data_IF_784714783497
#
_entry.id   IF_784714783497
#
_cell.length_a   1.000
_cell.length_b   1.000
_cell.length_c   1.000
_cell.angle_alpha   90.00
_cell.angle_beta   90.00
_cell.angle_gamma   90.00
#
_symmetry.space_group_name_H-M   'P 1'
#
loop_
_entity.id
_entity.type
_entity.pdbx_description
1 polymer ?
#
# COMPACT_ATOMS: atom_id res chain seq x y z
N UNK A 1 27.64 0.45 -27.98
CA UNK A 1 28.08 0.47 -26.79
C UNK A 1 26.54 0.75 -26.07
N UNK A 2 25.42 -0.26 -25.90
CA UNK A 2 24.09 0.88 -25.28
C UNK A 2 24.25 0.12 -23.91
N UNK A 3 25.19 1.07 -22.81
CA UNK A 3 24.59 0.94 -21.31
C UNK A 3 23.49 0.95 -21.17
N UNK A 4 22.28 -0.10 -21.17
CA UNK A 4 20.73 -0.13 -20.75
C UNK A 4 20.93 0.40 -18.93
N UNK A 5 20.52 1.88 -19.02
CA UNK A 5 20.11 2.10 -17.79
C UNK A 5 19.18 1.02 -16.80
N UNK A 6 19.80 0.51 -15.93
CA UNK A 6 19.67 -0.50 -15.26
C UNK A 6 18.49 0.39 -14.10
N UNK A 7 16.88 0.54 -14.55
CA UNK A 7 16.21 1.54 -14.00
C UNK A 7 16.51 1.15 -12.17
N UNK A 8 16.68 2.60 -11.84
CA UNK A 8 17.01 2.88 -10.18
C UNK A 8 15.92 2.15 -9.71
N UNK A 9 14.65 2.14 -9.63
CA UNK A 9 13.38 1.24 -9.15
C UNK A 9 13.56 -0.43 -8.85
N UNK A 10 14.42 -0.83 -10.07
CA UNK A 10 14.19 -2.65 -9.59
C UNK A 10 15.91 -2.70 -9.44
N UNK A 11 15.83 -3.94 -8.33
CA UNK A 11 17.38 -4.01 -7.72
C UNK A 11 17.03 -5.19 -7.53
N UNK A 12 18.53 -5.85 -8.33
CA UNK A 12 18.32 -7.48 -8.27
C UNK A 12 19.57 -7.40 -6.81
N UNK A 13 19.48 -8.75 -6.00
CA UNK A 13 19.89 -9.04 -4.76
C UNK A 13 19.26 -8.29 -3.47
N UNK A 14 19.98 -8.90 -2.24
CA UNK A 14 19.76 -8.48 -1.08
C UNK A 14 19.48 -6.80 -0.59
N UNK A 15 18.66 -6.09 0.07
CA UNK A 15 18.51 -4.70 0.13
C UNK A 15 19.59 -4.27 1.35
N UNK A 16 19.68 -5.50 1.93
CA UNK A 16 20.68 -5.21 3.06
C UNK A 16 22.22 -5.09 3.01
N UNK A 17 22.69 -5.71 1.49
CA UNK A 17 23.91 -5.45 1.13
C UNK A 17 24.46 -3.95 0.38
N UNK A 18 23.46 -2.84 0.59
CA UNK A 18 23.17 -1.68 -0.14
C UNK A 18 24.80 -1.02 0.91
N UNK A 19 25.66 0.07 0.86
CA UNK A 19 26.98 0.56 1.60
C UNK A 19 26.04 2.03 2.38
N UNK A 20 25.11 2.61 1.93
CA UNK A 20 24.64 3.50 2.22
C UNK A 20 23.13 3.37 2.99
N UNK A 21 22.90 2.66 3.39
CA UNK A 21 21.62 2.22 3.32
C UNK A 21 21.24 1.70 4.69
N UNK A 22 20.57 1.91 5.77
CA UNK A 22 20.25 1.06 7.30
C UNK A 22 19.33 0.47 7.22
N UNK A 23 18.73 -0.77 6.88
CA UNK A 23 17.69 -1.54 7.18
C UNK A 23 17.80 -2.11 8.28
N UNK A 24 16.52 -2.05 9.37
CA UNK A 24 16.04 -2.44 10.49
C UNK A 24 15.24 -3.52 10.63
N UNK A 25 15.04 -4.66 10.68
CA UNK A 25 13.79 -5.72 10.76
C UNK A 25 13.39 -5.15 11.94
N UNK A 26 12.01 -5.80 11.72
CA UNK A 26 10.95 -5.58 12.93
C UNK A 26 11.06 -7.24 12.85
N UNK A 27 10.80 -7.41 14.48
CA UNK A 27 10.69 -9.03 15.20
C UNK A 27 10.40 -8.71 16.85
N UNK A 28 8.55 -8.62 16.84
CA UNK A 28 7.13 -8.79 15.70
C UNK A 28 7.35 -8.01 14.71
N UNK A 29 7.00 -8.51 13.25
CA UNK A 29 6.59 -7.09 12.26
C UNK A 29 5.36 -6.55 12.91
N UNK A 30 5.80 -5.10 12.50
CA UNK A 30 4.48 -4.55 12.71
C UNK A 30 3.60 -4.34 12.00
N UNK A 31 2.79 -5.45 12.17
CA UNK A 31 1.81 -5.42 10.54
C UNK A 31 1.96 -6.29 9.65
N UNK A 32 2.45 -5.32 8.48
CA UNK A 32 2.71 -5.97 7.65
C UNK A 32 4.37 -5.71 6.73
N UNK A 33 4.68 -5.18 7.77
CA UNK A 33 6.32 -4.23 7.58
C UNK A 33 7.21 -4.75 8.16
N UNK A 34 8.06 -5.35 7.32
CA UNK A 34 9.35 -7.06 7.67
C UNK A 34 10.54 -5.79 8.35
N UNK A 35 10.60 -4.73 7.85
CA UNK A 35 11.88 -4.24 8.40
C UNK A 35 11.80 -2.42 8.00
N UNK A 36 12.71 -1.84 8.49
CA UNK A 36 12.40 0.31 8.21
C UNK A 36 13.53 0.49 7.48
N UNK A 37 13.31 1.37 6.80
CA UNK A 37 15.29 1.90 6.21
C UNK A 37 15.59 3.19 6.02
N UNK A 38 16.86 3.55 6.52
CA UNK A 38 17.08 4.88 6.72
C UNK A 38 18.49 5.04 5.82
N UNK A 39 17.78 5.96 4.88
CA UNK A 39 19.15 7.00 4.28
C UNK A 39 19.51 8.16 4.48
N UNK A 40 20.33 8.66 4.71
CA UNK A 40 21.15 9.74 4.87
C UNK A 40 19.97 11.04 3.96
N UNK A 41 19.76 11.85 5.03
CA UNK A 41 18.90 13.37 4.02
C UNK A 41 17.42 12.92 3.65
N UNK A 42 17.15 11.41 4.12
CA UNK A 42 15.85 10.63 3.25
C UNK A 42 15.18 10.53 4.57
N UNK A 43 13.51 10.95 3.93
CA UNK A 43 12.64 9.96 4.84
C UNK A 43 12.51 8.81 4.87
N UNK A 44 12.19 8.35 6.32
CA UNK A 44 12.21 6.77 6.46
C UNK A 44 11.56 6.27 5.56
N UNK A 45 11.55 5.20 4.77
CA UNK A 45 10.87 4.34 4.31
C UNK A 45 10.62 2.95 4.94
N UNK A 46 9.83 1.96 4.53
CA UNK A 46 9.06 1.07 5.08
C UNK A 46 9.19 -0.59 4.09
N UNK A 47 9.54 -1.29 4.95
CA UNK A 47 9.73 -2.47 3.89
C UNK A 47 8.97 -3.31 3.73
N UNK A 48 8.26 -3.90 3.17
CA UNK A 48 7.18 -5.35 3.10
C UNK A 48 8.30 -6.49 2.29
N UNK A 49 8.34 -7.55 2.82
CA UNK A 49 8.90 -8.63 2.38
C UNK A 49 7.63 -9.67 1.86
N UNK A 50 8.05 -10.32 0.60
CA UNK A 50 7.11 -11.20 -0.18
C UNK A 50 7.85 -12.38 0.31
N UNK A 51 7.69 -13.72 0.43
CA UNK A 51 8.51 -14.77 -0.03
C UNK A 51 7.76 -15.49 -1.35
N UNK A 52 8.67 -16.28 -2.16
CA UNK A 52 8.49 -16.28 -3.29
C UNK A 52 8.90 -17.43 -3.86
N UNK A 53 8.73 -18.98 -3.81
CA UNK A 53 9.28 -19.80 -4.62
C UNK A 53 9.42 -19.00 -6.31
N UNK A 54 10.43 -19.44 -6.13
CA UNK A 54 10.10 -18.81 -8.48
C UNK A 54 10.01 -19.46 -8.96
N UNK A 55 8.99 -18.94 -9.70
CA UNK A 55 8.37 -19.58 -10.71
C UNK A 55 7.51 -18.50 -10.90
N UNK A 56 7.97 -18.07 -12.26
CA UNK A 56 7.48 -16.73 -13.36
C UNK A 56 6.68 -15.65 -12.68
N UNK A 57 7.03 -14.92 -11.49
CA UNK A 57 6.66 -13.89 -11.09
C UNK A 57 6.90 -12.34 -11.95
N UNK A 58 5.80 -11.52 -12.79
CA UNK A 58 5.76 -11.09 -13.20
C UNK A 58 6.46 -9.80 -13.23
N UNK A 59 7.39 -9.13 -12.71
CA UNK A 59 8.50 -8.57 -12.63
C UNK A 59 8.53 -7.10 -13.35
N UNK A 60 8.36 -7.49 -14.50
CA UNK A 60 8.61 -6.25 -15.65
C UNK A 60 7.30 -5.41 -15.59
N UNK A 61 6.20 -6.43 -14.95
CA UNK A 61 4.67 -5.26 -14.83
C UNK A 61 4.85 -4.41 -13.56
N UNK A 62 5.91 -4.39 -12.61
CA UNK A 62 6.03 -3.44 -11.33
C UNK A 62 6.42 -2.03 -12.21
N UNK A 63 5.92 -1.12 -11.41
CA UNK A 63 6.68 0.23 -12.09
C UNK A 63 6.47 1.10 -10.35
N UNK A 64 7.38 2.23 -10.53
CA UNK A 64 7.22 2.67 -9.46
C UNK A 64 6.16 3.91 -9.59
N UNK A 65 5.21 3.93 -8.27
CA UNK A 65 4.10 4.99 -8.19
C UNK A 65 4.25 6.46 -7.48
N UNK A 66 3.49 7.35 -8.26
CA UNK A 66 3.79 8.62 -7.77
C UNK A 66 2.17 8.97 -7.55
N UNK A 67 1.54 9.50 -6.47
CA UNK A 67 0.20 9.60 -6.56
C UNK A 67 -0.28 9.98 -4.96
N UNK A 68 -0.95 10.84 -4.38
CA UNK A 68 -1.47 11.57 -3.49
C UNK A 68 -1.71 10.80 -2.07
N UNK A 69 -2.80 9.63 -2.86
CA UNK A 69 -3.65 8.64 -2.85
C UNK A 69 -2.92 7.66 -2.09
N UNK A 70 -2.05 7.22 -2.44
CA UNK A 70 -1.32 5.73 -2.72
C UNK A 70 -0.01 5.60 -1.73
N UNK A 71 0.17 5.07 -1.02
CA UNK A 71 1.52 4.26 -0.16
C UNK A 71 2.37 4.29 -1.38
N UNK A 72 3.27 5.34 -1.38
CA UNK A 72 4.15 5.04 -3.07
C UNK A 72 5.21 4.04 -2.91
N UNK A 73 4.98 2.92 -3.51
CA UNK A 73 6.33 2.11 -4.27
C UNK A 73 7.04 3.15 -4.62
N UNK A 74 8.34 2.57 -3.97
CA UNK A 74 9.98 3.68 -4.34
C UNK A 74 10.79 2.81 -5.05
N UNK A 75 10.50 1.53 -4.60
CA UNK A 75 11.58 0.55 -5.44
C UNK A 75 11.75 -0.63 -5.00
N UNK A 76 11.97 -1.68 -5.26
CA UNK A 76 11.87 -2.97 -5.45
C UNK A 76 13.38 -3.98 -5.41
N UNK A 77 13.29 -4.43 -4.46
CA UNK A 77 14.83 -5.45 -4.16
C UNK A 77 14.15 -6.94 -5.00
N UNK A 78 14.70 -7.73 -5.60
CA UNK A 78 14.52 -8.91 -6.17
C UNK A 78 15.82 -9.80 -5.56
N UNK A 79 15.16 -10.49 -4.76
CA UNK A 79 16.30 -11.77 -4.31
C UNK A 79 16.10 -13.12 -4.34
N UNK A 80 17.05 -14.09 -3.89
CA UNK A 80 16.82 -15.29 -4.35
C UNK A 80 15.29 -15.74 -4.25
N UNK A 81 14.69 -16.02 -3.02
CA UNK A 81 13.33 -16.39 -2.50
C UNK A 81 12.34 -15.64 -1.79
N UNK A 82 12.62 -13.85 -1.98
CA UNK A 82 11.52 -13.02 -1.93
C UNK A 82 11.94 -12.24 -2.46
N UNK A 83 10.96 -11.09 -2.55
CA UNK A 83 10.83 -9.58 -2.64
C UNK A 83 10.75 -8.87 -2.02
N UNK A 84 11.82 -7.57 -1.60
CA UNK A 84 11.25 -6.38 -0.74
C UNK A 84 11.28 -5.43 -1.38
N UNK A 85 9.40 -4.82 -1.05
CA UNK A 85 8.95 -3.55 -1.89
C UNK A 85 9.14 -3.03 -0.37
N UNK A 86 9.78 -1.99 -1.36
CA UNK A 86 10.66 -0.18 -0.36
C UNK A 86 9.56 0.62 -0.57
N UNK A 87 8.22 1.23 0.32
CA UNK A 87 7.00 2.24 0.55
C UNK A 87 7.63 3.29 0.83
N UNK A 88 6.99 4.42 0.37
CA UNK A 88 7.50 5.69 1.35
C UNK A 88 6.69 5.46 2.90
N UNK A 89 6.61 6.85 3.90
CA UNK A 89 5.83 6.83 5.06
C UNK A 89 4.67 6.51 5.49
N UNK A 90 4.64 5.41 6.35
CA UNK A 90 3.60 4.23 6.51
C UNK A 90 2.68 5.69 7.34
N UNK A 91 1.25 4.90 7.53
CA UNK A 91 0.80 5.94 8.19
C UNK A 91 -0.40 4.75 9.30
N UNK A 92 -1.50 5.41 10.28
CA UNK A 92 -2.12 4.04 11.21
C UNK A 92 -3.24 3.98 9.57
N UNK A 93 -3.50 2.34 10.04
CA UNK A 93 -4.25 1.55 9.34
C UNK A 93 -5.57 2.00 9.85
N UNK A 94 -6.96 2.08 8.85
CA UNK A 94 -8.61 2.22 9.05
C UNK A 94 -8.64 1.21 10.15
N UNK A 95 -7.94 -0.03 10.42
CA UNK A 95 -8.08 -1.52 10.68
C UNK A 95 -8.15 -1.43 11.92
N UNK A 96 -6.56 -0.72 12.29
CA UNK A 96 -5.99 0.08 13.81
C UNK A 96 -6.56 1.24 14.51
N UNK A 97 -7.44 2.05 13.89
CA UNK A 97 -8.16 3.35 14.66
C UNK A 97 -9.43 2.63 14.61
N UNK A 98 -10.30 1.79 13.95
CA UNK A 98 -11.66 1.22 14.48
C UNK A 98 -11.32 0.70 16.01
N UNK A 99 -10.31 0.27 15.96
CA UNK A 99 -9.91 -0.81 17.36
C UNK A 99 -10.01 0.36 18.46
N UNK A 100 -9.72 1.73 18.41
CA UNK A 100 -9.85 2.70 19.03
C UNK A 100 -11.70 3.35 19.76
N UNK A 101 -12.67 2.13 18.94
CA UNK A 101 -13.27 2.71 19.57
C UNK A 101 -13.53 2.10 21.06
N UNK A 102 -14.82 2.70 22.15
CA UNK A 102 -15.32 3.80 21.47
C UNK A 102 -15.07 5.12 21.91
N UNK A 103 -13.58 5.02 21.87
CA UNK A 103 -12.82 6.73 22.56
C UNK A 103 -12.63 7.56 21.25
N UNK A 104 -13.12 6.91 19.74
CA UNK A 104 -12.54 7.28 18.96
C UNK A 104 -13.54 6.68 17.74
N UNK A 105 -14.55 7.51 16.67
CA UNK A 105 -14.95 7.10 15.78
C UNK A 105 -15.04 8.27 14.57
N UNK A 106 -15.25 7.55 13.50
CA UNK A 106 -15.47 8.70 12.39
C UNK A 106 -16.72 8.85 12.16
N UNK A 107 -16.99 10.51 11.86
CA UNK A 107 -17.68 11.09 11.51
C UNK A 107 -18.34 10.78 9.72
N UNK A 108 -19.38 11.03 9.76
CA UNK A 108 -20.37 10.68 8.17
C UNK A 108 -19.14 11.74 7.07
N UNK A 109 -18.86 13.16 7.58
CA UNK A 109 -17.90 13.56 6.65
C UNK A 109 -16.52 13.51 6.58
N UNK A 110 -15.95 12.65 7.61
CA UNK A 110 -14.60 11.80 7.92
C UNK A 110 -14.90 10.82 6.86
N UNK A 111 -16.00 9.89 6.96
CA UNK A 111 -15.90 8.85 6.04
C UNK A 111 -16.36 9.14 4.70
N UNK A 112 -17.04 10.05 3.96
CA UNK A 112 -17.33 11.02 2.99
C UNK A 112 -15.90 11.37 1.98
N UNK A 113 -15.12 12.08 2.90
CA UNK A 113 -13.69 12.37 2.77
C UNK A 113 -12.53 11.09 2.71
N UNK A 114 -12.81 10.19 3.42
CA UNK A 114 -12.15 8.51 3.09
C UNK A 114 -12.47 8.03 1.78
N UNK A 115 -13.51 8.55 1.41
CA UNK A 115 -14.03 7.26 0.34
C UNK A 115 -13.70 8.06 -1.18
N UNK A 116 -14.06 9.71 -0.69
CA UNK A 116 -13.69 10.35 -2.08
C UNK A 116 -11.95 9.96 -2.04
N UNK A 117 -11.18 10.25 -0.91
CA UNK A 117 -9.55 10.27 -1.35
C UNK A 117 -9.46 8.79 -2.06
N UNK A 118 -9.90 7.64 -1.11
CA UNK A 118 -10.18 6.15 -1.83
C UNK A 118 -9.90 6.32 -3.63
N UNK A 119 -11.38 7.08 -3.92
CA UNK A 119 -11.45 6.79 -4.62
C UNK A 119 -10.66 7.47 -6.07
N UNK A 120 -9.83 8.73 -5.40
CA UNK A 120 -9.01 9.75 -6.49
C UNK A 120 -7.50 8.25 -6.47
N UNK A 121 -7.38 7.85 -5.40
CA UNK A 121 -6.35 6.89 -5.16
C UNK A 121 -7.06 5.14 -6.60
N UNK A 122 -7.84 5.05 -6.71
CA UNK A 122 -8.37 3.97 -7.39
C UNK A 122 -8.34 4.26 -8.58
N UNK A 123 -9.20 5.61 -9.43
CA UNK A 123 -8.66 6.63 -10.60
C UNK A 123 -7.30 6.42 -11.10
N UNK A 124 -6.12 6.56 -10.23
CA UNK A 124 -4.82 6.02 -10.63
C UNK A 124 -4.76 4.77 -10.95
N UNK A 125 -4.79 3.97 -9.89
CA UNK A 125 -4.85 2.59 -10.61
C UNK A 125 -5.31 1.75 -11.59
N UNK A 126 -6.72 2.06 -11.63
CA UNK A 126 -7.60 1.42 -12.84
C UNK A 126 -6.58 2.28 -14.28
N UNK A 127 -6.81 3.70 -13.98
CA UNK A 127 -6.66 4.63 -15.54
C UNK A 127 -4.55 4.23 -15.93
N UNK A 128 -3.94 4.32 -15.06
CA UNK A 128 -3.21 5.02 -14.93
C UNK A 128 -1.85 3.61 -15.11
N UNK A 129 -2.33 2.81 -13.86
CA UNK A 129 -1.06 1.55 -14.08
C UNK A 129 -2.47 0.20 -14.54
N UNK A 130 -3.67 0.43 -14.87
CA UNK A 130 -4.41 -0.05 -15.96
C UNK A 130 -4.24 -1.92 -15.09
N UNK A 131 -4.55 -1.95 -13.72
CA UNK A 131 -4.87 -2.99 -12.86
C UNK A 131 -5.94 -2.41 -11.92
N UNK A 132 -6.45 -3.53 -11.59
CA UNK A 132 -7.67 -3.53 -10.02
C UNK A 132 -6.86 -4.13 -8.61
N UNK A 133 -6.81 -2.78 -7.57
CA UNK A 133 -6.19 -3.21 -6.55
C UNK A 133 -6.63 -4.69 -5.80
N UNK A 134 -7.94 -5.03 -5.92
CA UNK A 134 -8.31 -6.58 -5.22
C UNK A 134 -8.14 -6.68 -4.41
N UNK A 135 -8.33 -5.97 -2.98
CA UNK A 135 -8.58 -6.37 -1.65
C UNK A 135 -8.13 -5.28 -1.14
N UNK A 136 -9.07 -4.34 -1.31
CA UNK A 136 -9.49 -3.15 -0.92
C UNK A 136 -10.05 -3.07 0.29
N UNK A 137 -9.53 -2.95 1.70
CA UNK A 137 -10.34 -2.99 3.15
C UNK A 137 -9.47 -2.22 3.67
N UNK A 138 -9.99 -2.06 5.11
CA UNK A 138 -9.85 -1.16 6.22
C UNK A 138 -8.27 -1.25 7.37
N UNK A 139 -7.61 -2.70 6.76
CA UNK A 139 -6.25 -3.25 6.88
C UNK A 139 -5.68 -2.32 5.51
N UNK A 140 -5.64 -1.72 4.65
CA UNK A 140 -5.14 -1.79 3.91
C UNK A 140 -5.35 -0.41 3.18
N UNK A 141 -6.19 0.90 4.22
CA UNK A 141 -5.84 2.42 3.75
C UNK A 141 -5.49 2.79 5.07
N UNK A 142 -4.50 3.92 5.05
CA UNK A 142 -4.08 4.29 5.88
C UNK A 142 -3.86 5.79 5.69
N UNK A 143 -4.13 6.14 7.42
CA UNK A 143 -3.95 7.90 7.49
C UNK A 143 -2.39 8.25 7.84
N UNK A 144 -2.32 9.02 7.16
CA UNK A 144 -1.12 9.58 7.74
C UNK A 144 -0.60 10.78 8.93
N UNK A 145 0.13 10.89 9.19
CA UNK A 145 0.20 12.58 10.26
C UNK A 145 -0.17 13.34 9.86
N UNK A 146 -0.28 14.10 8.79
CA UNK A 146 -0.85 15.33 7.83
C UNK A 146 -2.50 14.83 7.47
N UNK A 147 -2.91 13.84 7.96
CA UNK A 147 -4.64 13.68 8.08
C UNK A 147 -4.51 13.37 6.32
N UNK A 148 -3.05 12.80 5.53
CA UNK A 148 -3.63 12.07 4.60
C UNK A 148 -4.58 10.76 4.14
N UNK A 149 -4.73 10.43 3.10
CA UNK A 149 -5.72 9.14 3.05
C UNK A 149 -4.74 8.60 2.14
N UNK A 150 -4.26 7.49 2.07
CA UNK A 150 -3.55 6.40 1.15
C UNK A 150 -3.65 4.88 1.22
N UNK A 151 -3.83 4.40 0.15
CA UNK A 151 -3.92 2.84 -0.50
C UNK A 151 -2.93 2.53 -0.51
N UNK A 152 -2.41 1.61 0.40
CA UNK A 152 -0.83 0.46 0.66
C UNK A 152 -0.83 -1.22 -0.97
N UNK A 153 -0.21 -1.21 -0.73
CA UNK A 153 0.09 -2.87 -0.99
C UNK A 153 -0.19 -3.08 -2.83
N UNK A 154 0.33 -1.57 -2.90
CA UNK A 154 -0.04 -1.89 -5.17
C UNK A 154 1.24 -2.68 -5.45
N UNK A 155 2.18 -2.79 -4.80
CA UNK A 155 3.42 -4.13 -5.98
C UNK A 155 2.65 -5.09 -5.79
N UNK A 156 1.87 -5.96 -4.50
CA UNK A 156 1.42 -7.12 -4.76
C UNK A 156 0.54 -6.80 -5.69
N UNK A 157 -0.43 -5.79 -6.09
CA UNK A 157 -1.42 -5.48 -6.87
C UNK A 157 -0.60 -5.69 -8.39
N UNK A 158 0.34 -5.11 -8.23
CA UNK A 158 0.66 -5.31 -9.80
C UNK A 158 1.50 -6.71 -10.46
N UNK A 159 1.65 -7.18 -9.39
CA UNK A 159 2.65 -9.05 -9.37
C UNK A 159 0.86 -9.79 -10.00
N UNK A 160 -0.31 -9.21 -8.91
CA UNK A 160 -1.76 -10.31 -9.56
C UNK A 160 -2.23 -9.88 -11.66
N UNK A 161 -1.68 -8.99 -11.91
CA UNK A 161 -1.87 -8.45 -13.24
C UNK A 161 -3.28 -7.67 -13.37
N UNK A 162 -3.51 -7.41 -14.94
CA UNK A 162 -4.76 -7.13 -15.58
C UNK A 162 -6.03 -7.52 -15.14
N UNK A 163 -7.01 -7.31 -14.31
CA UNK A 163 -8.32 -7.63 -13.89
C UNK A 163 -9.49 -6.79 -14.28
N UNK A 164 -10.14 -6.72 -15.14
CA UNK A 164 -11.08 -5.52 -15.73
C UNK A 164 -12.47 -5.95 -14.88
N UNK A 165 -13.15 -7.03 -14.25
CA UNK A 165 -13.58 -7.59 -13.51
C UNK A 165 -13.58 -7.05 -11.68
N UNK A 166 -11.76 -6.70 -11.29
CA UNK A 166 -11.45 -6.36 -10.33
C UNK A 166 -11.79 -5.11 -9.98
N UNK A 167 -12.03 -4.10 -11.14
CA UNK A 167 -12.31 -3.01 -11.04
C UNK A 167 -13.15 -2.13 -10.65
N UNK A 168 -14.75 -3.04 -10.68
CA UNK A 168 -16.11 -2.85 -10.42
C UNK A 168 -16.19 -3.35 -8.70
N UNK A 169 -15.18 -4.37 -8.44
CA UNK A 169 -15.21 -4.80 -6.89
C UNK A 169 -14.69 -3.82 -6.16
N UNK A 170 -13.32 -3.20 -6.69
CA UNK A 170 -12.99 -2.07 -5.91
C UNK A 170 -13.72 -0.77 -5.22
N UNK A 171 -14.58 -0.84 -6.45
CA UNK A 171 -15.64 0.32 -6.44
C UNK A 171 -16.62 0.10 -5.24
N UNK A 172 -17.07 -1.38 -5.69
CA UNK A 172 -18.10 -2.08 -4.31
C UNK A 172 -17.37 -2.29 -2.94
N UNK A 173 -16.01 -2.70 -2.98
CA UNK A 173 -15.51 -2.24 -1.93
C UNK A 173 -14.97 -0.82 -0.84
N UNK A 174 -15.35 0.19 -1.57
CA UNK A 174 -15.24 1.70 -1.03
C UNK A 174 -16.75 1.83 -0.42
N UNK A 175 -17.96 1.02 -0.64
CA UNK A 175 -18.93 0.84 -0.10
C UNK A 175 -19.05 0.41 0.86
N UNK A 176 -18.62 -0.90 1.13
CA UNK A 176 -18.07 -2.12 2.19
C UNK A 176 -17.72 -1.28 3.23
N UNK A 177 -16.41 -0.34 3.26
CA UNK A 177 -15.62 0.12 3.94
C UNK A 177 -16.43 1.42 4.32
N UNK A 178 -17.15 2.30 3.86
CA UNK A 178 -17.94 3.37 4.56
C UNK A 178 -19.03 2.92 5.23
N UNK A 179 -19.58 1.25 4.93
CA UNK A 179 -20.82 0.50 5.51
C UNK A 179 -19.79 0.42 6.92
N UNK A 180 -18.76 -0.72 7.01
CA UNK A 180 -17.98 -0.89 8.19
C UNK A 180 -17.89 0.31 9.66
N UNK A 181 -17.34 1.50 8.82
CA UNK A 181 -16.82 2.52 9.25
C UNK A 181 -17.95 3.05 10.51
N UNK A 182 -19.13 3.12 9.34
CA UNK A 182 -20.43 4.25 9.78
C UNK A 182 -21.18 3.06 11.05
N UNK A 183 -20.89 1.61 11.45
CA UNK A 183 -21.17 0.71 12.29
C UNK A 183 -22.76 0.93 12.11
N UNK A 184 -23.26 -0.37 12.53
CA UNK A 184 -24.85 -0.53 12.72
C UNK A 184 -25.45 0.82 12.79
N UNK A 185 -26.70 1.17 12.10
CA UNK A 185 -27.43 2.17 11.92
C UNK A 185 -28.07 2.54 13.79
N UNK A 186 -27.11 3.30 14.29
CA UNK A 186 -27.86 3.71 15.77
C UNK A 186 -29.36 4.21 15.26
N UNK A 187 -29.86 3.97 14.58
CA UNK A 187 -31.49 4.65 14.13
C UNK A 187 -32.38 3.98 15.79
N UNK A 188 -32.66 4.57 16.78
CA UNK A 188 -33.32 4.47 17.63
C UNK A 188 -34.97 3.44 17.08
N UNK A 189 -35.06 2.26 17.43
CA UNK A 189 -36.60 2.35 17.33
C UNK A 189 -37.50 3.15 17.28
N UNK A 190 -38.28 3.40 16.67
CA UNK A 190 -39.05 4.32 16.40
C UNK A 190 -40.46 3.26 16.65
#
# INVERSE_FOLDING_TARGET
MDETTESDFIKYGSPYMQMHRVFIGLEPTWGEIYAVEFTENSPVSYIKKLDVVRDKLPIDALTQTSHANLVNLREVFVAETSLFFVYEKWGISLKEMQHLSPVFRFGEVEIATLCREVLEGLKYIHKTLGISHGSLSEGNIYITDNGGVKIANIGQCMLRGVRLEGMRRDISDVCNLARALLGPSDAPAT
#
